data_IF_839088660405
#
_entry.id   IF_839088660405
#
_cell.length_a   1.000
_cell.length_b   1.000
_cell.length_c   1.000
_cell.angle_alpha   90.00
_cell.angle_beta   90.00
_cell.angle_gamma   90.00
#
_symmetry.space_group_name_H-M   'P 1'
#
loop_
_entity.id
_entity.type
_entity.pdbx_description
1 polymer ?
#
# COMPACT_ATOMS: atom_id res chain seq x y z
N UNK A 1 21.04 -1.74 23.20
CA UNK A 1 21.85 -0.46 23.16
C UNK A 1 22.27 -0.05 24.40
N UNK A 2 22.97 0.54 24.92
CA UNK A 2 23.32 1.25 26.17
C UNK A 2 22.94 2.68 26.22
N UNK A 3 21.98 3.20 27.28
CA UNK A 3 21.28 4.37 27.03
C UNK A 3 22.62 5.52 27.67
N UNK A 4 23.31 5.48 27.98
CA UNK A 4 24.47 6.01 28.47
C UNK A 4 25.72 6.13 27.46
N UNK A 5 26.03 6.46 26.68
CA UNK A 5 26.62 6.02 25.40
C UNK A 5 27.75 7.51 25.29
N UNK A 6 28.78 7.89 24.93
CA UNK A 6 29.61 8.89 24.55
C UNK A 6 28.92 9.18 22.94
N UNK A 7 29.09 10.81 22.98
CA UNK A 7 28.42 11.17 21.50
C UNK A 7 27.02 11.32 21.80
N UNK A 8 26.42 9.89 21.34
CA UNK A 8 24.68 9.94 20.74
C UNK A 8 24.16 9.19 22.23
N UNK A 9 23.42 9.88 22.61
CA UNK A 9 22.74 9.20 23.56
C UNK A 9 21.78 7.56 23.03
N UNK A 10 21.86 6.73 24.00
CA UNK A 10 21.11 5.97 23.27
C UNK A 10 19.68 6.15 23.35
N UNK A 11 18.63 6.85 23.95
CA UNK A 11 17.63 7.69 23.97
C UNK A 11 17.23 8.23 22.61
N UNK A 12 18.18 9.06 22.36
CA UNK A 12 18.27 9.34 20.34
C UNK A 12 18.27 8.32 19.61
N UNK A 13 19.16 7.48 19.77
CA UNK A 13 19.34 6.50 18.78
C UNK A 13 17.94 5.29 18.66
N UNK A 14 17.75 5.37 19.94
CA UNK A 14 16.08 4.31 19.90
C UNK A 14 15.18 4.38 19.22
N UNK A 15 14.49 5.69 19.05
CA UNK A 15 13.35 5.91 17.65
C UNK A 15 13.80 5.56 16.69
N UNK A 16 15.47 6.04 16.02
CA UNK A 16 15.93 6.35 15.33
C UNK A 16 15.95 4.49 14.16
N UNK A 17 16.59 3.39 15.33
CA UNK A 17 16.60 2.59 15.29
C UNK A 17 15.26 1.51 14.70
N UNK A 18 14.24 1.93 15.62
CA UNK A 18 13.09 1.56 15.51
C UNK A 18 12.26 1.62 14.07
N UNK A 19 12.81 3.08 14.08
CA UNK A 19 12.03 3.60 12.64
C UNK A 19 12.44 2.95 11.12
N UNK A 20 14.04 3.00 11.04
CA UNK A 20 14.55 2.58 10.00
C UNK A 20 14.53 1.02 9.93
N UNK A 21 15.16 0.24 11.27
CA UNK A 21 14.59 -0.75 11.23
C UNK A 21 13.83 -1.72 11.87
N UNK A 22 12.27 -1.74 11.92
CA UNK A 22 11.42 -2.33 13.05
C UNK A 22 11.45 -3.51 13.00
N UNK A 23 11.87 -4.24 12.17
CA UNK A 23 12.42 -5.82 12.51
C UNK A 23 13.37 -6.14 13.29
N UNK A 24 13.87 -5.56 13.82
CA UNK A 24 15.41 -5.80 14.90
C UNK A 24 15.24 -5.38 15.88
N UNK A 25 14.28 -6.67 16.75
CA UNK A 25 14.54 -5.88 18.17
C UNK A 25 15.44 -5.71 19.12
N UNK A 26 15.17 -4.57 19.62
CA UNK A 26 16.31 -3.17 20.14
C UNK A 26 15.94 -3.76 22.14
N UNK A 27 16.84 -4.47 22.66
CA UNK A 27 17.07 -4.41 24.04
C UNK A 27 17.67 -3.20 24.74
N UNK A 28 17.57 -2.47 25.79
CA UNK A 28 18.52 -1.63 26.34
C UNK A 28 18.81 -1.84 27.68
N UNK A 29 20.03 -1.56 27.61
CA UNK A 29 20.37 -1.69 28.91
C UNK A 29 20.78 -0.24 29.62
N UNK A 30 20.76 -0.32 30.69
CA UNK A 30 20.72 1.15 31.66
C UNK A 30 21.01 0.76 32.84
N UNK A 31 22.21 1.49 33.49
CA UNK A 31 22.63 1.83 34.90
C UNK A 31 21.56 2.55 35.90
N UNK A 32 20.45 3.01 35.62
CA UNK A 32 19.31 3.72 36.10
C UNK A 32 18.55 2.79 36.29
N UNK A 33 17.84 2.16 37.90
CA UNK A 33 16.85 1.85 38.62
C UNK A 33 15.82 1.89 38.27
N UNK A 34 15.26 3.46 38.16
CA UNK A 34 14.09 4.28 37.47
C UNK A 34 13.38 3.40 36.79
N UNK A 35 12.32 3.77 37.14
CA UNK A 35 10.78 2.59 36.45
C UNK A 35 10.50 3.88 35.45
N UNK A 36 10.62 4.94 35.97
CA UNK A 36 10.05 5.87 34.64
C UNK A 36 11.26 5.37 33.09
N UNK A 37 12.28 5.57 33.14
CA UNK A 37 13.19 5.63 32.27
C UNK A 37 12.76 3.96 31.70
N UNK A 38 12.53 2.80 32.29
CA UNK A 38 12.19 1.91 31.40
C UNK A 38 11.08 2.14 30.38
N UNK A 39 9.76 2.60 31.57
CA UNK A 39 8.68 2.46 30.92
C UNK A 39 8.80 3.42 29.62
N UNK A 40 9.56 4.91 29.73
CA UNK A 40 9.74 5.17 28.32
C UNK A 40 10.44 4.50 26.88
N UNK A 41 11.82 4.11 27.36
CA UNK A 41 11.93 3.30 26.25
C UNK A 41 10.93 2.11 25.91
N UNK A 42 10.56 1.53 26.44
CA UNK A 42 9.41 0.37 25.95
C UNK A 42 8.59 1.47 25.37
N UNK A 43 7.83 2.42 25.55
CA UNK A 43 7.13 3.08 24.83
C UNK A 43 7.94 3.86 23.17
N UNK A 44 8.92 4.15 23.19
CA UNK A 44 10.10 4.68 22.30
C UNK A 44 10.18 3.34 21.46
N UNK A 45 9.64 1.79 21.87
CA UNK A 45 9.78 0.87 20.52
C UNK A 45 10.92 0.04 21.20
N UNK A 46 11.35 -0.04 22.34
CA UNK A 46 12.36 -1.05 23.11
C UNK A 46 11.28 -2.14 22.90
N UNK A 47 12.36 -3.28 22.29
CA UNK A 47 12.01 -4.57 22.82
C UNK A 47 11.89 -5.39 23.95
N UNK A 48 13.05 -4.99 24.73
CA UNK A 48 13.19 -4.99 26.43
C UNK A 48 14.17 -4.10 26.98
N UNK A 49 14.39 -4.22 28.52
CA UNK A 49 15.13 -3.27 29.04
C UNK A 49 15.89 -4.47 30.00
N UNK A 50 16.97 -4.28 30.48
CA UNK A 50 18.45 -4.82 31.12
C UNK A 50 18.59 -3.81 32.34
N UNK A 51 18.90 -4.01 33.51
CA UNK A 51 19.13 -2.92 34.17
C UNK A 51 20.70 -3.24 34.63
N UNK A 52 21.76 -2.79 34.61
CA UNK A 52 23.63 -2.99 35.19
C UNK A 52 23.32 -2.84 36.59
N UNK A 53 24.44 -4.01 36.76
CA UNK A 53 24.59 -5.57 36.30
C UNK A 53 23.90 -6.45 36.45
N UNK A 54 24.11 -6.82 34.81
CA UNK A 54 22.95 -7.62 34.34
C UNK A 54 23.27 -9.38 34.78
N UNK A 55 22.07 -9.91 35.09
CA UNK A 55 22.60 -11.19 35.35
C UNK A 55 22.22 -11.75 34.27
N UNK A 56 23.59 -13.13 34.30
CA UNK A 56 23.42 -13.41 33.08
C UNK A 56 22.34 -14.30 32.92
N UNK A 57 21.29 -15.31 33.85
CA UNK A 57 20.18 -15.83 33.43
C UNK A 57 19.33 -15.07 32.61
N UNK A 58 18.86 -13.43 32.83
CA UNK A 58 18.30 -13.04 32.47
C UNK A 58 18.25 -12.21 31.46
N UNK A 59 19.80 -12.38 31.03
CA UNK A 59 19.83 -11.83 29.62
C UNK A 59 20.28 -12.57 28.74
N UNK A 60 20.07 -13.87 29.10
CA UNK A 60 20.49 -15.25 28.00
C UNK A 60 18.78 -15.49 27.74
N UNK A 61 17.75 -15.22 29.11
CA UNK A 61 16.27 -15.33 28.48
C UNK A 61 15.82 -14.26 27.81
N UNK A 62 16.09 -12.69 27.80
CA UNK A 62 16.07 -11.98 26.99
C UNK A 62 16.40 -11.94 25.87
N UNK A 63 17.50 -12.48 25.27
CA UNK A 63 18.15 -12.58 23.87
C UNK A 63 16.88 -13.66 23.21
N UNK A 64 16.86 -14.92 24.11
CA UNK A 64 16.57 -15.46 23.65
C UNK A 64 14.89 -15.55 22.79
N UNK A 65 13.65 -14.68 23.81
CA UNK A 65 12.99 -14.34 23.23
C UNK A 65 12.98 -13.34 22.29
N UNK A 66 14.15 -12.59 22.13
CA UNK A 66 14.23 -11.26 21.20
C UNK A 66 14.77 -12.48 19.67
N UNK A 67 15.06 -13.03 19.80
CA UNK A 67 15.66 -14.33 19.10
C UNK A 67 14.59 -14.77 18.46
N UNK A 68 13.72 -15.58 19.55
CA UNK A 68 12.36 -16.48 19.18
C UNK A 68 11.47 -15.21 18.57
N UNK A 69 11.02 -14.06 18.85
CA UNK A 69 10.27 -13.56 18.56
C UNK A 69 10.44 -12.83 16.91
N UNK A 70 12.11 -12.92 17.22
CA UNK A 70 12.22 -12.14 15.62
C UNK A 70 12.53 -13.47 14.26
N UNK A 71 12.28 -14.95 15.28
CA UNK A 71 12.79 -16.01 14.00
C UNK A 71 10.88 -16.24 13.72
N UNK A 72 10.12 -15.67 14.62
CA UNK A 72 8.30 -15.87 14.32
C UNK A 72 8.27 -14.92 13.04
N UNK A 73 9.11 -13.68 13.15
CA UNK A 73 8.48 -12.50 12.58
C UNK A 73 8.84 -12.79 10.75
N UNK A 74 10.12 -13.60 10.90
CA UNK A 74 11.04 -13.84 9.64
C UNK A 74 10.08 -15.36 9.41
N UNK A 75 9.62 -16.25 10.02
CA UNK A 75 8.87 -17.44 9.76
C UNK A 75 7.68 -16.86 9.04
N UNK A 76 7.06 -15.92 9.28
CA UNK A 76 6.01 -15.65 9.05
C UNK A 76 5.94 -14.22 7.77
N UNK A 77 6.79 -13.99 7.63
CA UNK A 77 7.28 -13.30 6.30
C UNK A 77 8.07 -14.64 5.51
N UNK A 78 8.49 -15.23 5.48
CA UNK A 78 9.27 -16.39 4.45
C UNK A 78 7.92 -17.38 4.50
N UNK A 79 6.81 -17.77 5.20
CA UNK A 79 5.63 -18.71 4.78
C UNK A 79 4.97 -17.48 3.72
N UNK A 80 5.10 -16.21 3.92
CA UNK A 80 4.35 -15.39 2.78
C UNK A 80 4.81 -15.30 1.86
N UNK A 81 6.19 -15.48 1.75
CA UNK A 81 7.10 -15.65 0.11
C UNK A 81 6.74 -17.37 -0.18
N UNK A 82 6.80 -18.10 0.48
CA UNK A 82 6.01 -19.53 -0.07
C UNK A 82 4.88 -19.70 -0.61
N UNK A 83 3.67 -18.39 -0.42
CA UNK A 83 2.60 -18.26 -1.11
C UNK A 83 2.74 -17.94 -2.48
N UNK A 84 3.87 -17.23 -2.91
CA UNK A 84 4.38 -17.10 -4.11
C UNK A 84 5.15 -17.85 -5.04
N UNK A 85 5.11 -19.34 -4.86
CA UNK A 85 5.51 -20.42 -5.16
C UNK A 85 5.34 -20.87 -6.65
N UNK A 86 5.74 -20.37 -7.89
CA UNK A 86 5.40 -21.24 -8.87
C UNK A 86 5.73 -20.22 -9.90
N UNK A 87 6.47 -19.74 -10.63
CA UNK A 87 7.38 -18.74 -11.97
C UNK A 87 7.13 -17.40 -11.72
N UNK A 88 6.92 -16.96 -10.52
CA UNK A 88 7.15 -15.69 -10.18
C UNK A 88 8.71 -15.22 -10.31
N UNK A 89 9.42 -14.26 -10.79
CA UNK A 89 10.75 -13.98 -11.10
C UNK A 89 11.16 -12.63 -10.17
N UNK A 90 10.44 -12.58 -9.09
CA UNK A 90 10.14 -10.78 -8.52
C UNK A 90 9.86 -11.35 -7.27
N UNK A 91 9.52 -11.82 -6.60
CA UNK A 91 8.09 -11.85 -6.05
C UNK A 91 8.01 -10.79 -4.57
N UNK A 92 9.18 -10.64 -4.48
CA UNK A 92 9.07 -9.45 -3.57
C UNK A 92 8.47 -8.03 -3.39
N UNK A 93 8.28 -7.95 -5.37
CA UNK A 93 7.44 -6.69 -5.69
C UNK A 93 6.27 -6.95 -5.61
N UNK A 94 5.82 -8.21 -4.95
CA UNK A 94 4.44 -8.46 -4.58
C UNK A 94 4.07 -8.93 -2.98
N UNK A 95 4.85 -8.57 -2.79
CA UNK A 95 5.19 -8.86 -0.59
C UNK A 95 3.91 -8.10 -0.16
N UNK A 96 3.33 -7.25 -0.07
CA UNK A 96 2.06 -6.17 0.20
C UNK A 96 0.95 -6.89 0.11
N UNK A 97 1.15 -8.05 -1.12
CA UNK A 97 -0.67 -8.34 -1.82
C UNK A 97 -0.48 -9.94 -0.89
N UNK A 98 -1.18 -9.96 0.10
CA UNK A 98 -1.49 -11.26 0.91
C UNK A 98 -2.50 -11.98 -0.08
N UNK A 99 -2.45 -13.39 -0.44
CA UNK A 99 -2.76 -14.19 -1.43
C UNK A 99 -2.67 -15.40 -1.35
N UNK A 100 -3.24 -16.71 -1.73
CA UNK A 100 -3.59 -17.56 -1.85
C UNK A 100 -3.27 -18.43 -3.17
N UNK A 101 -4.37 -17.45 -4.02
CA UNK A 101 -5.16 -17.97 -5.33
C UNK A 101 -4.11 -18.03 -5.89
N UNK A 102 -4.10 -19.22 -7.01
CA UNK A 102 -3.85 -19.15 -8.06
C UNK A 102 -3.92 -17.97 -9.51
N UNK A 103 -4.97 -17.83 -9.52
CA UNK A 103 -5.74 -16.49 -10.65
C UNK A 103 -4.82 -15.22 -10.18
N UNK A 104 -4.47 -15.09 -9.06
CA UNK A 104 -3.36 -13.89 -8.77
C UNK A 104 -2.00 -14.22 -9.04
N UNK A 105 -1.68 -15.55 -8.84
CA UNK A 105 0.04 -16.13 -9.31
C UNK A 105 -0.42 -15.44 -11.15
N UNK A 106 -1.03 -16.33 -11.76
CA UNK A 106 -0.99 -15.61 -13.27
C UNK A 106 -0.84 -14.94 -13.31
N UNK A 107 -1.88 -13.49 -12.53
CA UNK A 107 -2.12 -11.87 -12.58
C UNK A 107 -0.23 -11.52 -12.32
N UNK A 108 0.28 -12.04 -11.28
CA UNK A 108 1.43 -11.76 -11.02
C UNK A 108 3.00 -11.82 -11.87
N UNK A 109 2.75 -13.07 -12.69
CA UNK A 109 3.47 -14.14 -14.22
C UNK A 109 3.26 -12.52 -14.88
N UNK A 110 1.80 -11.68 -15.63
CA UNK A 110 1.53 -11.14 -16.25
C UNK A 110 2.29 -10.11 -16.17
N UNK A 111 2.07 -9.29 -14.70
CA UNK A 111 2.58 -8.15 -14.32
C UNK A 111 4.30 -7.78 -14.70
N UNK A 112 5.10 -9.05 -14.36
CA UNK A 112 6.45 -9.07 -14.77
C UNK A 112 6.90 -9.21 -15.95
N UNK A 113 6.24 -9.73 -16.98
CA UNK A 113 6.27 -9.59 -18.43
C UNK A 113 5.72 -8.49 -18.91
N UNK A 114 4.86 -7.51 -18.55
CA UNK A 114 4.87 -6.59 -18.88
C UNK A 114 5.63 -5.31 -17.90
N UNK A 115 6.45 -5.60 -17.29
CA UNK A 115 6.67 -4.50 -16.11
C UNK A 115 7.98 -3.41 -16.96
N UNK A 116 9.07 -4.04 -18.15
CA UNK A 116 9.83 -3.20 -18.88
C UNK A 116 9.23 -2.32 -19.93
N UNK A 117 7.70 -2.94 -20.08
CA UNK A 117 6.92 -1.99 -21.26
C UNK A 117 6.42 -0.97 -21.00
N UNK A 118 6.64 0.60 -22.15
CA UNK A 118 6.37 1.80 -21.66
C UNK A 118 4.53 2.22 -22.01
N UNK A 119 4.38 0.51 -22.55
CA UNK A 119 2.53 1.02 -22.86
C UNK A 119 2.07 1.21 -21.67
N UNK A 120 0.65 2.05 -21.62
CA UNK A 120 -0.25 2.03 -20.50
C UNK A 120 -0.99 0.41 -20.12
N UNK A 121 -1.05 0.68 -18.52
CA UNK A 121 -1.43 -0.36 -18.17
C UNK A 121 -2.58 0.31 -17.26
N UNK A 122 -4.06 -0.59 -17.63
CA UNK A 122 -5.60 -0.52 -16.82
C UNK A 122 -5.43 -1.69 -16.02
N UNK A 123 -6.19 -0.82 -15.13
CA UNK A 123 -6.33 -1.83 -13.52
C UNK A 123 -7.98 -1.92 -13.33
N UNK A 124 -8.20 -3.20 -13.41
CA UNK A 124 -10.39 -2.79 -13.73
C UNK A 124 -9.99 -3.76 -12.24
N UNK A 125 -11.12 -3.27 -11.48
CA UNK A 125 -11.80 -3.74 -10.52
C UNK A 125 -12.32 -3.71 -9.48
N UNK A 126 -13.24 -4.46 -8.91
CA UNK A 126 -14.35 -3.62 -7.73
C UNK A 126 -13.16 -2.65 -6.61
N UNK A 127 -14.36 -1.91 -6.18
CA UNK A 127 -13.60 -0.64 -5.02
C UNK A 127 -13.17 -2.03 -3.88
N UNK A 128 -11.67 -1.25 -3.37
CA UNK A 128 -11.87 -2.21 -2.21
C UNK A 128 -10.72 -3.99 -2.98
N UNK A 129 -10.51 -3.83 -3.99
CA UNK A 129 -9.85 -5.14 -4.33
C UNK A 129 -8.34 -4.95 -4.54
N UNK A 130 -7.86 -3.58 -4.06
CA UNK A 130 -6.27 -3.70 -3.89
C UNK A 130 -5.64 -3.02 -5.60
N UNK A 131 -6.22 -2.15 -6.41
CA UNK A 131 -5.57 -1.85 -7.40
C UNK A 131 -4.34 -1.37 -6.99
N UNK A 132 -4.69 -0.28 -6.32
CA UNK A 132 -3.30 0.94 -5.70
C UNK A 132 -2.03 -0.27 -5.40
N UNK A 133 -2.22 -1.23 -4.89
CA UNK A 133 -1.46 -2.43 -4.29
C UNK A 133 -0.54 -2.86 -6.39
N UNK A 134 -1.37 -3.15 -6.81
CA UNK A 134 -1.09 -4.30 -8.08
C UNK A 134 -0.33 -2.58 -8.83
N UNK A 135 -0.97 -1.12 -9.19
CA UNK A 135 0.33 -0.59 -9.44
C UNK A 135 1.50 -0.12 -8.82
N UNK A 136 1.77 -0.50 -7.18
CA UNK A 136 2.92 -0.37 -6.77
C UNK A 136 4.18 -1.39 -6.94
N UNK A 137 3.32 -2.75 -7.01
CA UNK A 137 4.34 -3.97 -7.46
C UNK A 137 4.58 -3.65 -9.07
N UNK A 138 3.70 -3.28 -10.08
CA UNK A 138 3.86 -3.07 -11.30
C UNK A 138 5.01 -2.19 -11.60
N UNK A 139 5.21 -1.10 -11.00
CA UNK A 139 6.22 0.32 -10.65
C UNK A 139 7.62 -0.37 -9.90
N UNK A 140 7.48 -0.97 -9.11
CA UNK A 140 8.81 -2.05 -8.09
C UNK A 140 8.97 -2.70 -9.68
N UNK A 141 8.31 -3.47 -10.40
CA UNK A 141 8.82 -4.53 -11.04
C UNK A 141 9.32 -4.19 -12.50
N UNK A 142 8.99 -2.77 -12.70
CA UNK A 142 9.32 -1.44 -13.94
C UNK A 142 11.13 -1.71 -13.63
N UNK A 143 11.55 -1.54 -12.20
CA UNK A 143 12.88 -0.90 -12.15
C UNK A 143 12.71 0.51 -13.03
N UNK A 144 11.65 1.08 -12.82
CA UNK A 144 12.14 2.28 -13.14
C UNK A 144 13.05 3.57 -12.11
N UNK A 145 13.52 4.48 -12.38
CA UNK A 145 14.71 5.14 -11.22
C UNK A 145 13.43 6.83 -10.79
N UNK A 146 12.56 7.03 -11.45
CA UNK A 146 11.77 7.76 -11.06
C UNK A 146 10.57 7.34 -10.13
N UNK A 147 9.96 8.28 -8.98
CA UNK A 147 8.60 7.21 -8.28
C UNK A 147 7.51 7.53 -8.90
N UNK A 148 6.91 6.29 -8.46
CA UNK A 148 5.47 6.64 -8.60
C UNK A 148 4.79 7.87 -7.88
N UNK A 149 3.80 8.39 -8.82
CA UNK A 149 3.01 9.22 -8.24
C UNK A 149 1.49 9.26 -8.43
N UNK A 150 0.89 9.23 -7.46
CA UNK A 150 -0.43 8.65 -7.51
C UNK A 150 -1.58 10.45 -7.52
N UNK A 151 -2.63 9.89 -8.46
CA UNK A 151 -4.19 10.91 -8.36
C UNK A 151 -4.81 10.29 -8.52
N UNK A 152 -5.87 9.77 -7.57
CA UNK A 152 -7.50 10.02 -7.70
C UNK A 152 -8.44 11.28 -8.76
N UNK A 153 -8.90 10.79 -9.68
CA UNK A 153 -9.40 11.88 -10.46
C UNK A 153 -10.97 11.77 -9.90
N UNK A 154 -11.34 11.00 -9.11
CA UNK A 154 -12.96 11.02 -8.66
C UNK A 154 -13.05 12.50 -8.26
N UNK A 155 -14.27 13.23 -8.42
CA UNK A 155 -14.62 14.03 -8.37
C UNK A 155 -14.06 15.39 -8.57
N UNK A 156 -12.86 15.41 -9.67
CA UNK A 156 -12.29 16.62 -10.18
C UNK A 156 -13.04 17.38 -11.54
N UNK A 157 -12.75 18.62 -11.46
CA UNK A 157 -13.31 19.18 -12.67
C UNK A 157 -12.48 19.48 -13.68
N UNK A 158 -12.84 19.71 -15.03
CA UNK A 158 -11.61 19.43 -15.78
C UNK A 158 -10.47 20.57 -15.40
N UNK A 159 -10.64 21.81 -15.09
CA UNK A 159 -10.02 22.63 -14.03
C UNK A 159 -8.82 22.24 -13.25
N UNK A 160 -9.42 21.17 -12.54
CA UNK A 160 -8.57 21.27 -10.76
C UNK A 160 -7.75 20.10 -11.42
N UNK A 161 -8.33 18.92 -12.62
CA UNK A 161 -7.58 18.49 -13.20
C UNK A 161 -6.54 18.52 -14.07
N UNK A 162 -6.77 19.54 -14.76
CA UNK A 162 -5.59 19.83 -15.36
C UNK A 162 -4.58 20.87 -15.36
N UNK A 163 -4.94 21.37 -13.59
CA UNK A 163 -4.07 22.14 -13.16
C UNK A 163 -3.28 21.19 -12.39
N UNK A 164 -3.57 19.93 -11.86
CA UNK A 164 -3.06 19.04 -10.89
C UNK A 164 -2.16 18.08 -11.63
N UNK A 165 -2.39 17.87 -12.99
CA UNK A 165 -2.06 17.30 -13.63
C UNK A 165 -1.00 17.46 -14.33
N UNK A 166 -1.76 18.74 -15.46
CA UNK A 166 -0.06 19.12 -16.34
C UNK A 166 0.24 20.59 -15.76
N UNK A 167 -0.36 21.47 -14.56
CA UNK A 167 0.67 22.60 -13.57
C UNK A 167 -0.38 23.39 -14.57
N UNK A 168 0.25 24.82 -14.07
CA UNK A 168 0.05 26.30 -15.37
C UNK A 168 1.11 27.35 -14.79
N UNK A 169 0.70 28.13 -15.60
CA UNK A 169 1.96 29.31 -15.73
C UNK A 169 1.16 30.46 -15.30
N UNK A 170 1.70 31.64 -14.29
CA UNK A 170 1.26 32.50 -13.58
C UNK A 170 0.39 33.62 -14.95
N UNK A 171 -0.71 33.55 -14.47
CA UNK A 171 -2.25 34.39 -15.01
C UNK A 171 -2.72 33.45 -15.82
N UNK A 172 -2.81 32.05 -15.60
CA UNK A 172 -3.48 31.02 -16.46
C UNK A 172 -4.94 30.92 -15.81
N UNK A 173 -5.57 31.14 -14.93
CA UNK A 173 -6.41 31.53 -14.34
C UNK A 173 -7.03 32.99 -13.21
N UNK A 174 -7.74 33.30 -12.54
CA UNK A 174 -8.31 33.68 -11.40
C UNK A 174 -7.45 33.04 -10.40
N UNK A 175 -6.35 33.65 -9.47
CA UNK A 175 -5.74 33.11 -8.70
C UNK A 175 -4.57 32.32 -9.11
N UNK A 176 -3.88 32.38 -10.53
CA UNK A 176 -2.86 31.67 -10.38
C UNK A 176 -1.27 32.35 -10.32
N UNK A 177 -1.49 32.90 -9.27
CA UNK A 177 -0.21 34.12 -9.09
C UNK A 177 1.03 33.78 -9.30
N UNK A 178 1.26 32.08 -9.29
CA UNK A 178 2.97 32.46 -9.58
C UNK A 178 2.92 30.58 -10.55
N UNK A 179 3.95 29.89 -10.83
CA UNK A 179 4.36 29.12 -11.42
C UNK A 179 4.03 27.99 -10.39
N UNK A 180 3.13 26.58 -11.66
CA UNK A 180 3.07 25.56 -10.58
C UNK A 180 3.15 24.54 -11.34
N UNK A 181 4.40 23.53 -11.06
CA UNK A 181 4.85 22.38 -12.28
C UNK A 181 3.66 21.38 -11.64
N UNK A 182 3.46 20.49 -12.53
CA UNK A 182 1.90 19.58 -12.59
C UNK A 182 2.58 18.51 -11.99
N UNK A 183 1.73 17.47 -11.24
CA UNK A 183 2.35 16.07 -10.79
C UNK A 183 2.75 15.50 -11.71
N UNK A 184 2.36 15.45 -13.46
CA UNK A 184 3.17 14.69 -14.22
C UNK A 184 4.51 14.81 -14.39
N UNK A 185 5.27 15.85 -14.03
CA UNK A 185 6.58 16.67 -13.89
C UNK A 185 7.33 15.82 -13.02
N UNK A 186 6.45 15.06 -11.95
CA UNK A 186 6.96 14.63 -10.80
C UNK A 186 6.73 13.15 -10.91
N UNK A 187 6.41 12.79 -12.20
CA UNK A 187 6.70 11.34 -12.41
C UNK A 187 7.01 10.99 -13.35
N UNK A 188 8.37 12.22 -13.50
CA UNK A 188 9.49 11.94 -15.07
C UNK A 188 10.40 10.40 -14.31
N UNK A 189 10.56 9.70 -15.80
CA UNK A 189 11.04 8.62 -15.46
C UNK A 189 10.49 7.22 -14.64
N UNK A 190 9.21 7.59 -14.18
CA UNK A 190 8.57 6.52 -12.98
C UNK A 190 7.58 6.37 -13.69
N UNK A 191 6.29 6.12 -12.78
CA UNK A 191 5.17 6.22 -13.10
C UNK A 191 4.18 7.05 -12.41
N UNK A 192 2.91 7.52 -13.74
CA UNK A 192 2.03 8.32 -13.40
C UNK A 192 0.85 7.20 -12.70
N UNK A 193 0.06 7.10 -11.93
CA UNK A 193 -1.33 5.86 -11.40
C UNK A 193 -2.05 7.46 -11.25
N UNK A 194 -2.96 7.10 -12.46
CA UNK A 194 -4.62 7.76 -12.42
C UNK A 194 -5.40 6.84 -11.53
N UNK A 195 -6.03 6.68 -10.41
CA UNK A 195 -7.10 5.93 -10.06
C UNK A 195 -8.79 6.62 -10.17
N UNK A 196 -9.29 5.60 -10.56
CA UNK A 196 -10.77 6.24 -10.99
C UNK A 196 -10.93 7.30 -11.80
N UNK A 197 -10.07 6.56 -13.30
CA UNK A 197 -10.14 6.91 -14.20
C UNK A 197 -11.67 6.86 -15.06
N UNK A 198 -12.46 6.42 -14.82
CA UNK A 198 -14.19 6.34 -15.42
C UNK A 198 -14.71 8.04 -14.92
N UNK A 199 -14.54 8.43 -13.99
CA UNK A 199 -15.01 9.76 -13.71
C UNK A 199 -14.54 10.97 -14.09
N UNK A 200 -13.85 10.94 -15.31
CA UNK A 200 -12.78 11.86 -15.80
C UNK A 200 -14.06 12.52 -16.94
N UNK A 201 -14.58 13.77 -16.51
CA UNK A 201 -15.09 13.92 -17.88
C UNK A 201 -14.67 14.75 -19.64
N UNK A 202 -15.42 14.54 -20.37
CA UNK A 202 -14.74 14.56 -21.49
C UNK A 202 -14.07 15.20 -22.29
N UNK A 203 -13.92 16.58 -21.81
CA UNK A 203 -12.76 17.57 -22.13
C UNK A 203 -11.41 16.70 -21.86
N UNK A 204 -10.89 16.30 -20.25
CA UNK A 204 -10.21 15.72 -19.57
C UNK A 204 -9.84 14.28 -20.12
N UNK A 205 -10.62 13.60 -21.03
CA UNK A 205 -10.33 12.18 -21.59
C UNK A 205 -9.19 13.15 -22.54
N UNK A 206 -9.94 13.76 -23.44
CA UNK A 206 -9.30 14.15 -24.47
C UNK A 206 -7.90 14.84 -24.36
N UNK A 207 -7.38 15.77 -23.51
CA UNK A 207 -6.25 15.86 -23.13
C UNK A 207 -5.49 14.74 -22.48
N UNK A 208 -5.99 13.97 -21.36
CA UNK A 208 -5.10 12.38 -21.14
C UNK A 208 -5.14 11.34 -22.66
N UNK A 209 -5.71 11.95 -23.36
CA UNK A 209 -5.45 11.05 -25.67
C UNK A 209 -4.34 11.70 -25.94
N UNK A 210 -4.15 12.66 -25.63
CA UNK A 210 -3.26 13.66 -26.28
C UNK A 210 -1.68 13.33 -25.69
N UNK A 211 -1.80 13.53 -24.35
CA UNK A 211 -0.49 12.90 -23.58
C UNK A 211 -0.34 11.91 -24.17
N UNK A 212 -0.93 10.84 -23.61
CA UNK A 212 -0.43 8.97 -24.34
C UNK A 212 -0.16 9.18 -25.67
N UNK A 213 -0.64 9.86 -26.72
CA UNK A 213 -0.09 9.75 -27.95
C UNK A 213 0.90 10.36 -28.03
N UNK A 214 1.11 11.53 -27.80
CA UNK A 214 2.54 12.61 -28.34
C UNK A 214 3.08 13.01 -27.52
N UNK A 215 2.86 12.10 -25.77
CA UNK A 215 4.08 12.33 -25.05
C UNK A 215 4.61 13.47 -24.82
N UNK A 216 3.41 14.26 -25.00
CA UNK A 216 3.62 16.01 -24.66
C UNK A 216 2.52 16.42 -24.20
N UNK A 217 2.46 17.80 -23.42
CA UNK A 217 1.26 18.08 -22.96
C UNK A 217 1.93 19.56 -22.82
N UNK A 218 0.62 20.05 -22.34
CA UNK A 218 0.82 22.34 -22.01
C UNK A 218 0.26 22.44 -20.77
N UNK A 219 0.98 23.10 -20.35
CA UNK A 219 0.51 23.63 -18.81
C UNK A 219 -0.06 24.59 -18.78
N UNK A 220 -1.57 24.99 -18.41
CA UNK A 220 -2.51 25.88 -18.12
C UNK A 220 -2.05 27.10 -18.81
N UNK A 221 -2.42 27.75 -19.46
CA UNK A 221 -1.88 29.15 -20.02
C UNK A 221 -0.62 29.27 -20.67
N UNK A 222 -0.27 28.06 -21.27
CA UNK A 222 0.92 28.20 -21.75
C UNK A 222 0.70 27.74 -23.11
N UNK A 223 1.73 28.03 -24.26
CA UNK A 223 1.66 27.58 -25.46
C UNK A 223 3.25 26.67 -25.65
N UNK A 224 3.15 26.53 -25.13
CA UNK A 224 5.13 25.69 -24.98
C UNK A 224 4.45 24.25 -24.24
N UNK A 225 5.00 23.12 -25.15
CA UNK A 225 4.62 21.79 -24.88
C UNK A 225 5.95 21.64 -23.76
N UNK A 226 5.25 20.44 -23.44
CA UNK A 226 7.07 20.02 -22.67
C UNK A 226 6.17 18.12 -22.77
N UNK A 227 7.48 17.64 -22.65
CA UNK A 227 7.53 16.13 -23.10
C UNK A 227 7.92 15.50 -21.40
N UNK A 228 6.64 14.25 -21.47
CA UNK A 228 6.35 13.17 -20.48
C UNK A 228 7.06 12.12 -20.87
N UNK A 229 8.00 11.16 -19.94
CA UNK A 229 8.38 10.16 -19.87
C UNK A 229 7.97 9.07 -19.19
N UNK A 230 6.65 9.94 -18.40
CA UNK A 230 6.47 8.60 -17.50
C UNK A 230 5.29 7.56 -17.91
N UNK A 231 5.59 6.23 -17.28
CA UNK A 231 4.30 5.43 -17.53
C UNK A 231 3.33 5.92 -17.13
N UNK A 232 2.28 5.70 -17.76
CA UNK A 232 0.95 5.38 -17.75
C UNK A 232 0.56 4.61 -16.74
N UNK A 233 -0.37 4.28 -15.63
CA UNK A 233 -1.18 3.07 -15.03
C UNK A 233 -2.27 3.97 -14.37
N UNK A 234 -3.38 3.28 -15.07
CA UNK A 234 -4.34 3.68 -14.68
C UNK A 234 -5.84 2.95 -14.15
N UNK A 235 -6.56 3.30 -12.98
CA UNK A 235 -7.50 2.31 -12.47
C UNK A 235 -8.77 2.57 -12.31
N UNK A 236 -10.10 1.94 -12.55
CA UNK A 236 -11.02 2.35 -12.29
C UNK A 236 -11.98 0.62 -11.97
N UNK A 237 -12.89 1.09 -11.15
CA UNK A 237 -14.13 0.25 -10.72
C UNK A 237 -15.02 0.14 -11.24
N UNK A 238 -15.25 1.07 -12.95
CA UNK A 238 -16.29 0.97 -13.73
C UNK A 238 -16.70 -0.02 -14.82
N UNK A 239 -17.45 -0.01 -15.45
CA UNK A 239 -17.62 -0.57 -16.70
C UNK A 239 -17.07 0.65 -17.61
N UNK A 240 -15.89 0.88 -17.85
CA UNK A 240 -15.97 1.04 -19.18
C UNK A 240 -16.37 1.09 -20.61
N UNK A 241 -16.84 0.01 -20.56
CA UNK A 241 -17.58 -0.60 -22.00
C UNK A 241 -18.65 -0.07 -21.95
N UNK A 242 -19.22 -0.04 -20.83
CA UNK A 242 -21.00 0.59 -20.41
C UNK A 242 -21.02 1.96 -20.22
N UNK A 243 -19.66 2.64 -19.94
CA UNK A 243 -19.67 4.41 -20.00
C UNK A 243 -19.56 4.80 -21.16
N UNK A 244 -18.73 4.08 -22.42
CA UNK A 244 -18.86 4.11 -23.58
C UNK A 244 -19.96 4.34 -24.34
N UNK A 245 -20.87 3.32 -23.95
CA UNK A 245 -22.11 2.96 -24.67
C UNK A 245 -22.77 4.28 -24.04
N UNK A 246 -23.02 4.65 -22.81
CA UNK A 246 -23.49 5.91 -22.59
C UNK A 246 -22.92 7.44 -22.92
N UNK A 247 -22.05 7.32 -23.65
CA UNK A 247 -21.16 8.63 -24.03
C UNK A 247 -20.69 9.40 -23.02
N UNK A 248 -20.43 8.27 -21.95
CA UNK A 248 -19.41 8.99 -21.00
C UNK A 248 -17.89 8.99 -21.02
N UNK A 249 -17.61 8.00 -21.63
CA UNK A 249 -16.30 7.79 -21.69
C UNK A 249 -16.28 7.37 -23.51
N UNK A 250 -14.58 7.93 -23.83
CA UNK A 250 -14.27 8.24 -25.38
C UNK A 250 -13.79 6.56 -25.82
N UNK A 251 -14.13 6.23 -26.57
CA UNK A 251 -13.67 4.71 -27.17
C UNK A 251 -12.31 4.78 -27.50
N UNK A 252 -11.67 5.75 -28.26
CA UNK A 252 -9.98 6.19 -28.82
C UNK A 252 -9.46 5.91 -27.55
N UNK A 253 -9.79 6.58 -26.47
CA UNK A 253 -9.32 6.44 -24.99
C UNK A 253 -9.39 5.09 -24.39
N UNK A 254 -10.35 4.24 -24.53
CA UNK A 254 -10.25 3.15 -23.82
C UNK A 254 -9.69 2.08 -24.58
N UNK A 255 -9.79 2.06 -25.46
CA UNK A 255 -8.23 1.35 -26.65
C UNK A 255 -7.35 1.59 -26.57
N UNK A 256 -6.85 3.00 -26.17
CA UNK A 256 -4.85 3.51 -25.57
C UNK A 256 -5.09 2.70 -24.51
N UNK A 257 -5.71 3.23 -23.41
CA UNK A 257 -5.62 2.64 -22.31
C UNK A 257 -5.28 0.83 -22.06
N UNK A 258 -6.40 0.25 -22.78
CA UNK A 258 -6.13 -1.00 -22.57
C UNK A 258 -4.95 -1.81 -23.44
N UNK A 259 -3.60 -1.59 -23.61
CA UNK A 259 -2.70 -2.20 -24.40
C UNK A 259 -2.19 -2.97 -23.44
N UNK A 260 -2.44 -2.85 -21.97
CA UNK A 260 -2.33 -3.88 -20.81
C UNK A 260 -3.07 -3.99 -19.97
N UNK A 261 -4.31 -4.85 -20.33
CA UNK A 261 -5.26 -4.87 -19.12
C UNK A 261 -5.30 -6.05 -18.33
N UNK A 262 -5.13 -5.53 -16.69
CA UNK A 262 -5.17 -6.32 -15.50
C UNK A 262 -6.47 -6.12 -14.74
N UNK A 263 -7.78 -7.25 -14.38
CA UNK A 263 -8.52 -7.24 -14.18
C UNK A 263 -8.45 -8.24 -12.63
N UNK A 264 -8.69 -7.80 -11.73
CA UNK A 264 -8.58 -8.32 -10.32
C UNK A 264 -10.17 -8.97 -10.01
N UNK A 265 -9.37 -10.09 -9.26
CA UNK A 265 -10.79 -10.75 -9.11
C UNK A 265 -11.32 -10.08 -7.59
N UNK A 266 -12.99 -9.65 -7.16
CA UNK A 266 -13.43 -9.47 -5.94
C UNK A 266 -13.09 -11.03 -5.04
N UNK A 267 -13.02 -10.14 -3.96
CA UNK A 267 -12.92 -10.99 -2.66
C UNK A 267 -14.01 -12.50 -2.50
N UNK A 268 -14.67 -12.31 -3.12
CA UNK A 268 -16.22 -12.97 -3.07
C UNK A 268 -15.55 -14.59 -3.89
N UNK A 269 -14.96 -13.51 -5.09
CA UNK A 269 -14.29 -15.03 -6.08
C UNK A 269 -12.68 -15.68 -5.85
N UNK A 270 -11.97 -15.34 -4.27
CA UNK A 270 -11.40 -15.78 -3.84
C UNK A 270 -11.18 -16.15 -2.66
N UNK A 271 -12.21 -17.06 -1.85
CA UNK A 271 -12.67 -17.67 -0.61
C UNK A 271 -11.38 -17.78 0.32
N UNK A 272 -10.23 -18.90 -0.52
CA UNK A 272 -9.18 -19.38 0.12
C UNK A 272 -7.60 -17.94 0.59
N UNK A 273 -8.31 -16.89 0.37
CA UNK A 273 -7.71 -15.32 1.01
C UNK A 273 -8.30 -15.12 2.31
N UNK A 274 -9.62 -15.41 2.56
CA UNK A 274 -9.97 -14.70 3.41
C UNK A 274 -9.24 -15.40 5.01
N UNK A 275 -8.87 -16.45 5.03
CA UNK A 275 -8.19 -17.18 6.35
C UNK A 275 -6.72 -15.91 6.56
N UNK A 276 -5.77 -15.71 5.45
CA UNK A 276 -4.80 -15.24 5.36
C UNK A 276 -4.94 -13.89 5.96
N UNK A 277 -5.90 -13.30 4.85
CA UNK A 277 -6.42 -12.02 5.26
C UNK A 277 -7.02 -11.29 6.51
N UNK A 278 -7.68 -12.52 7.15
CA UNK A 278 -8.27 -11.88 8.47
C UNK A 278 -7.48 -12.54 9.34
N UNK A 279 -6.05 -13.08 9.44
CA UNK A 279 -5.23 -13.38 10.73
C UNK A 279 -4.07 -11.89 10.28
N UNK A 280 -3.89 -11.49 8.66
CA UNK A 280 -2.97 -10.39 8.91
C UNK A 280 -3.29 -9.12 9.17
N UNK A 281 -4.55 -9.02 8.98
CA UNK A 281 -5.56 -8.02 9.69
C UNK A 281 -5.35 -7.14 11.00
N UNK A 282 -5.82 -8.86 12.00
CA UNK A 282 -5.61 -8.76 13.86
C UNK A 282 -4.40 -8.51 14.04
N UNK A 283 -3.38 -9.17 13.22
CA UNK A 283 -2.19 -8.84 13.58
C UNK A 283 -1.55 -7.60 13.31
N UNK A 284 -1.98 -6.79 12.09
CA UNK A 284 -1.96 -5.48 12.44
C UNK A 284 -2.28 -4.44 12.94
N UNK A 285 -3.65 -4.75 13.10
CA UNK A 285 -4.44 -3.72 13.67
C UNK A 285 -4.08 -4.34 15.43
N UNK A 286 -3.88 -5.00 15.78
CA UNK A 286 -3.64 -5.19 17.39
C UNK A 286 -2.23 -4.79 17.52
N UNK A 287 -1.12 -4.36 16.50
CA UNK A 287 0.48 -4.10 16.72
C UNK A 287 0.06 -2.26 16.48
N UNK A 288 -0.90 -2.26 15.70
CA UNK A 288 -1.51 -0.54 15.66
C UNK A 288 -1.74 0.09 16.59
N UNK A 289 -2.82 -1.14 17.56
CA UNK A 289 -3.54 -0.01 18.51
C UNK A 289 -2.45 -0.63 19.92
N UNK A 290 -1.40 -1.15 19.73
CA UNK A 290 -0.74 -1.65 21.18
C UNK A 290 -1.36 -2.18 21.90
N UNK A 291 -2.29 -3.72 21.29
CA UNK A 291 -3.17 -4.38 21.78
C UNK A 291 -2.39 -5.59 21.98
N UNK A 292 -2.68 -7.13 22.93
CA UNK A 292 -2.09 -8.07 22.31
C UNK A 292 -2.70 -8.87 21.38
N UNK A 293 -2.25 -9.48 20.19
CA UNK A 293 -3.19 -10.19 19.02
C UNK A 293 -4.17 -10.67 19.56
N UNK A 294 -5.44 -10.81 19.25
CA UNK A 294 -6.29 -11.65 19.72
C UNK A 294 -6.66 -12.83 18.80
N UNK A 295 -6.83 -14.15 18.82
CA UNK A 295 -7.28 -15.53 18.41
C UNK A 295 -8.79 -14.92 17.79
N UNK A 296 -8.84 -15.49 16.18
CA UNK A 296 -10.10 -15.28 15.66
C UNK A 296 -11.00 -16.60 15.93
N UNK A 297 -12.15 -16.64 16.29
CA UNK A 297 -13.08 -17.56 16.33
C UNK A 297 -12.86 -19.02 15.96
N UNK A 298 -13.01 -20.08 15.19
CA UNK A 298 -13.09 -20.66 14.50
C UNK A 298 -14.25 -20.36 13.39
N UNK A 299 -15.88 -20.11 14.16
CA UNK A 299 -16.84 -19.91 13.22
C UNK A 299 -17.08 -18.52 12.51
N UNK A 300 -15.57 -17.41 13.17
CA UNK A 300 -15.67 -16.63 12.09
C UNK A 300 -15.80 -16.93 10.61
N UNK A 301 -14.56 -18.04 10.29
CA UNK A 301 -14.27 -18.18 9.06
C UNK A 301 -15.42 -18.82 8.59
N UNK A 302 -16.22 -19.36 8.88
CA UNK A 302 -17.68 -19.89 8.69
C UNK A 302 -18.46 -18.25 7.92
N UNK A 303 -18.76 -17.86 9.11
CA UNK A 303 -19.54 -16.43 9.00
C UNK A 303 -18.86 -15.40 7.85
N UNK A 304 -17.60 -15.10 7.51
CA UNK A 304 -17.09 -14.32 6.87
C UNK A 304 -16.99 -14.67 5.59
N UNK A 305 -17.22 -16.38 5.27
CA UNK A 305 -17.16 -16.78 3.86
C UNK A 305 -18.60 -16.83 3.35
N UNK A 306 -20.04 -16.78 3.98
CA UNK A 306 -20.56 -16.71 3.30
C UNK A 306 -20.67 -15.19 3.07
N UNK A 307 -20.61 -14.23 3.34
CA UNK A 307 -20.79 -12.74 3.08
C UNK A 307 -19.76 -12.22 1.72
N UNK A 308 -20.70 -11.52 1.16
CA UNK A 308 -20.37 -11.10 -0.08
C UNK A 308 -19.39 -9.75 -0.61
N UNK A 309 -18.75 -8.84 0.47
CA UNK A 309 -17.81 -8.45 1.09
C UNK A 309 -17.67 -7.28 -0.31
N UNK A 310 -19.28 -6.69 -0.30
CA UNK A 310 -19.28 -5.29 -1.45
C UNK A 310 -17.56 -4.66 -1.33
N UNK A 311 -17.27 -4.14 -0.23
CA UNK A 311 -16.48 -3.13 0.11
C UNK A 311 -14.74 -3.85 -0.46
N UNK A 312 -14.92 -5.28 -0.60
CA UNK A 312 -13.97 -6.22 -0.39
C UNK A 312 -12.55 -6.29 0.59
N UNK A 313 -11.48 -6.28 -0.09
CA UNK A 313 -10.50 -6.17 1.12
C UNK A 313 -10.41 -5.34 1.92
N UNK A 314 -10.80 -4.07 1.71
CA UNK A 314 -11.22 -2.74 2.11
C UNK A 314 -11.93 -2.96 3.29
N UNK A 315 -13.02 -3.17 3.02
CA UNK A 315 -14.20 -3.83 3.90
C UNK A 315 -13.99 -5.05 5.25
N UNK A 316 -13.25 -5.75 4.99
CA UNK A 316 -12.29 -6.91 5.57
C UNK A 316 -11.84 -6.15 6.17
N UNK A 317 -10.52 -5.84 5.88
CA UNK A 317 -9.75 -5.11 6.79
C UNK A 317 -10.53 -3.79 7.85
N UNK A 318 -11.27 -3.09 7.75
CA UNK A 318 -12.02 -1.76 8.59
C UNK A 318 -12.52 -2.88 9.54
N UNK A 319 -13.78 -3.69 9.12
CA UNK A 319 -14.16 -5.20 9.79
C UNK A 319 -13.44 -5.20 10.98
N UNK A 320 -12.02 -6.10 10.68
CA UNK A 320 -11.13 -6.27 11.70
C UNK A 320 -10.72 -5.53 12.41
N UNK A 321 -9.99 -4.17 11.78
CA UNK A 321 -9.64 -3.06 12.64
C UNK A 321 -10.69 -2.49 14.16
N UNK A 322 -11.91 -2.42 13.64
CA UNK A 322 -13.01 -2.26 14.50
C UNK A 322 -13.06 -3.11 15.56
N UNK A 323 -13.31 -4.61 15.10
CA UNK A 323 -13.57 -5.89 16.13
C UNK A 323 -12.21 -5.82 17.33
N UNK A 324 -11.04 -5.31 16.61
CA UNK A 324 -10.09 -5.08 17.44
C UNK A 324 -10.19 -4.03 18.31
N UNK A 325 -10.27 -3.04 18.20
CA UNK A 325 -10.84 -1.82 18.57
C UNK A 325 -11.56 -2.02 19.68
N UNK A 326 -12.50 -2.82 19.76
CA UNK A 326 -14.02 -3.02 20.57
C UNK A 326 -13.49 -4.22 21.42
N UNK A 327 -12.53 -4.78 21.04
CA UNK A 327 -11.64 -5.80 22.43
C UNK A 327 -11.28 -5.52 23.33
N UNK A 328 -11.91 -5.54 24.40
CA UNK A 328 -11.26 -4.91 25.68
C UNK A 328 -10.36 -5.75 26.39
N UNK A 329 -10.75 -7.64 26.45
CA UNK A 329 -10.37 -8.74 27.78
C UNK A 329 -10.38 -9.79 26.81
N UNK A 330 -9.59 -10.90 27.10
CA UNK A 330 -9.75 -12.46 26.68
C UNK A 330 -8.55 -12.59 25.12
N UNK A 331 -8.37 -13.78 24.95
CA UNK A 331 -7.64 -14.57 24.02
C UNK A 331 -8.64 -14.67 23.21
N UNK A 332 -9.77 -14.42 22.44
CA UNK A 332 -10.81 -14.82 21.25
C UNK A 332 -11.70 -13.38 20.85
N UNK A 333 -11.12 -12.90 19.71
CA UNK A 333 -12.41 -12.13 19.15
C UNK A 333 -13.59 -12.25 19.58
N UNK A 334 -14.84 -11.27 19.93
CA UNK A 334 -16.20 -11.23 20.12
C UNK A 334 -16.73 -11.56 18.47
N UNK A 335 -17.17 -12.37 18.38
CA UNK A 335 -18.35 -12.22 17.35
C UNK A 335 -19.41 -11.40 16.95
N UNK A 336 -19.63 -10.46 18.24
CA UNK A 336 -20.86 -9.51 18.14
C UNK A 336 -20.57 -8.31 17.14
N UNK A 337 -18.76 -8.24 17.10
CA UNK A 337 -18.35 -7.13 16.23
C UNK A 337 -18.09 -7.31 14.90
N UNK A 338 -18.49 -8.75 14.54
CA UNK A 338 -19.10 -9.16 12.98
C UNK A 338 -20.46 -9.18 12.48
N UNK A 339 -21.44 -8.85 13.50
CA UNK A 339 -22.99 -8.97 12.79
C UNK A 339 -23.38 -7.85 12.67
#
# INVERSE_FOLDING_TARGET
LDLFMPHVSGTELLPQLVQNYPEVPVIVMTASQELETAVSCMKEGAFDYLVKPVEESRFVSCVRRALEIRGLRREVGALRHSLIENGVERPECFFHIITCQRDMQVLFRYIEAIADSREPVIITGETGTGKELIAQALHQASGRSGKMVSLNVAGLDDNMFSDTLFGHVKGAFTGADRDRGGIIVSAASGTLFLDEIGDLNMTSQVKLLRLLQDHTFYPLGSDISQVSDARIVVATNQDLRAEMVRGKFRQDLFFRLSSHPINLPPLRNRPDDLPLLLQHFIEEAAQSQNKPVPTAPEELLTLLSVYAFPGNVRELRSLVYNAVAQHRSGPVLSMQSFR
#
